data_IF_274299909281
#
_entry.id   IF_274299909281
#
_cell.length_a   1.000
_cell.length_b   1.000
_cell.length_c   1.000
_cell.angle_alpha   90.00
_cell.angle_beta   90.00
_cell.angle_gamma   90.00
#
_symmetry.space_group_name_H-M   'P 1'
#
loop_
_entity.id
_entity.type
_entity.pdbx_description
1 polymer ?
#
# COMPACT_ATOMS: atom_id res chain seq x y z
N UNK A 1 20.14 8.58 -12.45
CA UNK A 1 19.07 8.79 -11.55
C UNK A 1 18.38 8.18 -11.70
N UNK A 2 18.39 7.56 -10.00
CA UNK A 2 17.55 6.43 -9.63
C UNK A 2 15.85 6.67 -9.19
N UNK A 3 15.35 5.75 -10.24
CA UNK A 3 14.02 6.57 -10.31
C UNK A 3 13.54 6.10 -8.60
N UNK A 4 13.90 5.53 -7.74
CA UNK A 4 13.32 4.76 -6.56
C UNK A 4 13.50 5.70 -5.39
N UNK A 5 14.16 7.16 -5.46
CA UNK A 5 14.00 8.41 -4.36
C UNK A 5 12.66 9.18 -4.06
N UNK A 6 11.54 8.91 -5.00
CA UNK A 6 10.12 9.19 -5.05
C UNK A 6 9.48 8.68 -4.64
N UNK A 7 9.16 7.41 -3.94
CA UNK A 7 7.80 6.97 -3.41
C UNK A 7 7.96 7.27 -1.93
N UNK A 8 7.69 8.52 -1.85
CA UNK A 8 7.32 9.25 -0.53
C UNK A 8 5.42 8.63 -0.68
N UNK A 9 5.14 7.57 0.17
CA UNK A 9 3.54 7.64 0.44
C UNK A 9 3.24 8.99 0.19
N UNK A 10 1.90 8.84 -0.56
CA UNK A 10 1.03 9.49 -1.01
C UNK A 10 0.04 10.25 0.46
N UNK A 11 0.40 11.55 0.61
CA UNK A 11 -0.22 11.97 2.07
C UNK A 11 -1.68 12.22 1.56
N UNK A 12 -2.05 10.91 2.44
CA UNK A 12 -3.70 10.35 2.74
C UNK A 12 -4.43 10.80 3.86
N UNK A 13 -5.34 12.44 3.89
CA UNK A 13 -5.54 12.50 5.54
C UNK A 13 -6.76 11.42 5.76
N UNK A 14 -6.95 10.38 5.19
CA UNK A 14 -7.75 9.20 5.96
C UNK A 14 -7.46 7.86 5.46
N UNK A 15 -7.76 6.87 5.95
CA UNK A 15 -6.93 5.43 5.95
C UNK A 15 -7.95 5.14 4.40
N UNK A 16 -7.16 4.34 3.56
CA UNK A 16 -8.44 4.22 2.11
C UNK A 16 -8.72 2.47 1.98
N UNK A 17 -9.73 2.20 1.90
CA UNK A 17 -10.29 0.89 1.83
C UNK A 17 -9.07 -0.31 1.42
N UNK A 18 -9.72 -1.31 1.89
CA UNK A 18 -9.10 -2.67 1.48
C UNK A 18 -8.47 -2.87 -0.19
N UNK A 19 -8.04 -2.98 -0.61
CA UNK A 19 -7.86 -3.03 -2.04
C UNK A 19 -8.19 -4.30 -2.82
N UNK A 20 -7.93 -5.68 -1.65
CA UNK A 20 -7.92 -6.92 -1.68
C UNK A 20 -9.39 -7.32 -1.17
N UNK A 21 -9.57 -7.33 -0.38
CA UNK A 21 -11.21 -7.79 0.01
C UNK A 21 -12.21 -6.60 0.17
N UNK A 22 -11.99 -5.26 -0.49
CA UNK A 22 -12.98 -4.26 -0.13
C UNK A 22 -13.68 -3.77 1.02
N UNK A 23 -12.99 -3.91 2.46
CA UNK A 23 -13.60 -3.59 3.49
C UNK A 23 -12.54 -2.50 4.34
N UNK A 24 -13.37 -1.70 4.77
CA UNK A 24 -12.71 -0.97 5.86
C UNK A 24 -11.66 -1.11 6.28
N UNK A 25 -10.56 -0.05 6.51
CA UNK A 25 -8.78 -0.06 7.64
C UNK A 25 -9.29 0.92 8.26
N UNK A 26 -10.06 1.86 8.77
CA UNK A 26 -10.24 2.53 9.39
C UNK A 26 -9.46 2.30 10.54
N UNK A 27 -9.92 0.91 11.43
CA UNK A 27 -9.58 0.46 12.49
C UNK A 27 -8.58 -0.45 12.68
N UNK A 28 -7.84 -0.43 11.07
CA UNK A 28 -7.00 -2.17 11.14
C UNK A 28 -5.23 -1.86 11.64
N UNK A 29 -5.19 -2.53 12.60
CA UNK A 29 -3.91 -2.44 13.20
C UNK A 29 -3.07 -2.86 11.88
N UNK A 30 -3.14 -3.79 11.18
CA UNK A 30 -2.00 -4.38 9.63
C UNK A 30 -2.37 -3.36 8.76
N UNK A 31 -2.38 -1.97 9.06
CA UNK A 31 -3.00 -1.03 7.52
C UNK A 31 -1.78 -0.84 7.10
N UNK A 32 -1.58 -0.60 5.44
CA UNK A 32 -0.54 -0.43 4.87
C UNK A 32 -1.42 0.25 3.68
N UNK A 33 0.00 1.27 2.79
CA UNK A 33 -0.38 2.07 1.96
C UNK A 33 0.18 1.56 0.65
N UNK A 34 -0.08 1.76 -1.00
CA UNK A 34 0.85 1.59 -1.50
C UNK A 34 0.36 2.25 -2.15
N UNK A 35 1.46 2.76 -3.38
CA UNK A 35 1.64 3.98 -4.06
C UNK A 35 1.63 3.01 -5.62
N UNK A 36 0.71 3.38 -6.41
CA UNK A 36 0.87 2.66 -7.60
C UNK A 36 1.04 3.91 -8.93
N UNK A 37 1.81 3.64 -9.96
CA UNK A 37 2.68 4.32 -10.41
C UNK A 37 2.40 4.11 -11.90
N UNK A 38 1.74 4.39 -12.87
CA UNK A 38 1.70 4.11 -14.68
C UNK A 38 2.78 4.36 -15.52
N UNK A 39 3.30 3.32 -15.30
CA UNK A 39 4.85 4.17 -16.65
C UNK A 39 4.39 4.27 -17.89
N UNK A 40 5.34 5.55 -17.96
CA UNK A 40 4.88 6.45 -19.35
C UNK A 40 3.97 7.56 -19.23
N UNK A 41 3.34 7.61 -18.02
CA UNK A 41 2.74 8.65 -17.55
C UNK A 41 3.06 9.27 -16.17
N UNK A 42 2.33 10.58 -15.95
CA UNK A 42 2.69 10.85 -14.46
C UNK A 42 1.87 10.34 -13.24
N UNK A 43 0.86 9.80 -13.67
CA UNK A 43 0.06 9.54 -12.67
C UNK A 43 -0.16 8.72 -11.75
N UNK A 44 -0.59 8.91 -10.37
CA UNK A 44 0.24 8.21 -9.31
C UNK A 44 -1.38 7.77 -8.42
N UNK A 45 -1.56 7.00 -7.87
CA UNK A 45 -2.58 6.60 -7.00
C UNK A 45 -2.45 6.12 -5.54
N UNK A 46 -2.84 6.71 -4.62
CA UNK A 46 -2.65 5.57 -3.02
C UNK A 46 -3.63 4.42 -3.10
N UNK A 47 -3.38 3.32 -2.61
CA UNK A 47 -4.29 2.20 -2.39
C UNK A 47 -3.85 2.02 -0.57
N UNK A 48 -5.30 1.18 0.23
CA UNK A 48 -4.82 0.57 1.21
C UNK A 48 -5.02 -0.38 1.50
N UNK A 49 -4.29 -1.48 2.42
CA UNK A 49 -4.27 -2.61 2.03
C UNK A 49 -4.47 -3.35 3.74
N UNK A 50 -5.16 -4.34 3.81
CA UNK A 50 -4.34 -4.95 5.28
C UNK A 50 -3.39 -5.82 4.58
N UNK A 51 -2.54 -5.75 5.58
CA UNK A 51 -0.89 -6.50 5.57
C UNK A 51 -1.10 -7.89 5.45
N UNK A 52 -2.25 -8.32 6.04
CA UNK A 52 -2.58 -10.20 5.73
C UNK A 52 -3.01 -10.37 4.17
N UNK A 53 -4.37 -9.53 3.77
CA UNK A 53 -4.70 -10.03 2.57
C UNK A 53 -3.55 -9.69 1.51
N UNK A 54 -2.23 -8.34 1.87
CA UNK A 54 -1.61 -7.98 0.78
C UNK A 54 -0.78 -9.51 0.66
N UNK A 55 -0.03 -10.39 2.27
CA UNK A 55 0.68 -11.26 1.97
C UNK A 55 -0.01 -12.27 0.85
N UNK A 56 -1.05 -12.67 0.70
CA UNK A 56 -2.03 -13.78 0.74
C UNK A 56 -1.65 -13.51 -0.97
N UNK A 57 -1.29 -12.01 -1.71
CA UNK A 57 -1.27 -11.84 -3.40
C UNK A 57 -0.08 -11.11 -3.99
N UNK A 58 1.14 -11.26 -3.01
CA UNK A 58 2.52 -10.81 -2.70
C UNK A 58 3.00 -12.31 -3.93
N UNK A 59 3.96 -12.16 -4.74
CA UNK A 59 5.07 -13.07 -5.38
C UNK A 59 5.89 -13.62 -4.29
N UNK A 60 6.21 -15.34 -4.86
CA UNK A 60 7.05 -15.63 -3.50
C UNK A 60 8.35 -14.51 -3.62
N UNK A 61 8.92 -14.87 -2.18
CA UNK A 61 9.82 -14.41 -1.83
C UNK A 61 9.74 -12.78 -1.15
N UNK A 62 8.06 -12.25 -1.14
CA UNK A 62 7.75 -10.85 -0.77
C UNK A 62 7.38 -11.14 0.38
N UNK A 63 7.03 -10.19 1.35
CA UNK A 63 6.55 -10.40 2.37
C UNK A 63 6.16 -8.95 3.11
N UNK A 64 5.27 -8.78 4.01
CA UNK A 64 5.42 -6.81 4.55
C UNK A 64 4.94 -7.46 6.27
N UNK A 65 5.41 -6.85 6.98
CA UNK A 65 5.16 -6.98 8.45
C UNK A 65 4.96 -5.44 8.91
N UNK A 66 3.68 -5.37 9.98
CA UNK A 66 3.78 -4.18 10.17
C UNK A 66 4.03 -4.76 11.74
N UNK A 67 5.23 -3.83 11.84
CA UNK A 67 5.67 -4.04 13.94
C UNK A 67 4.91 -2.44 14.40
N UNK A 68 3.98 -2.81 15.42
CA UNK A 68 2.99 -2.32 16.76
C UNK A 68 4.30 -2.11 17.57
N UNK A 69 4.98 -1.15 17.84
CA UNK A 69 5.77 -0.61 18.90
C UNK A 69 4.73 -0.49 20.73
#
# INVERSE_FOLDING_TARGET
MSAVDDLEPLDVSERLRCCICGDDTADADDYVQLTLSADGSGARQALGAHAEHLNQVLAPGYSVEVHLM
#
